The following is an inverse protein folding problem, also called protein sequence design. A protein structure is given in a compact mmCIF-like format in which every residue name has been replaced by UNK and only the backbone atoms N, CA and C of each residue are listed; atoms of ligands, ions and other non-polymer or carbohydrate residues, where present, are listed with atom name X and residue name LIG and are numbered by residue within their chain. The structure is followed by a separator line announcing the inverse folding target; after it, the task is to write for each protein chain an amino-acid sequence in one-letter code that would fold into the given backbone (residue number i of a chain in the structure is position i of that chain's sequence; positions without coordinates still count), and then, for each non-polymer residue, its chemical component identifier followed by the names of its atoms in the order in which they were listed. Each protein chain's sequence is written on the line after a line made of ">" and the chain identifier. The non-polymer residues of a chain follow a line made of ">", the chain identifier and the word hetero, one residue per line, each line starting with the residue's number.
data_IF_640451195962
#
_entry.id   IF_640451195962
#
_cell.length_a   1.000
_cell.length_b   1.000
_cell.length_c   1.000
_cell.angle_alpha   90.00
_cell.angle_beta   90.00
_cell.angle_gamma   90.00
#
_symmetry.space_group_name_H-M   'P 1'
#
loop_
_entity.id
_entity.type
_entity.pdbx_description
1 polymer ?
#
# COMPACT_ATOMS: atom_id res chain seq x y z
N UNK A 1 -2.24 -3.47 -17.63
CA UNK A 1 -0.79 -2.50 -16.85
C UNK A 1 -2.07 -2.25 -15.69
N UNK A 2 -1.94 -1.99 -14.12
CA UNK A 2 -2.12 -1.01 -13.57
C UNK A 2 -2.00 0.23 -13.72
N UNK A 3 -3.03 1.03 -13.64
CA UNK A 3 -2.80 2.38 -13.57
C UNK A 3 -2.30 3.36 -12.06
N UNK A 4 -1.98 4.56 -11.92
CA UNK A 4 -1.38 5.23 -11.29
C UNK A 4 -3.31 5.26 -10.35
N UNK A 5 -4.36 5.40 -10.64
CA UNK A 5 -5.29 5.49 -10.28
C UNK A 5 -5.90 4.31 -9.25
N UNK A 6 -5.93 3.05 -10.10
CA UNK A 6 -6.09 1.76 -9.59
C UNK A 6 -5.28 1.41 -8.66
N UNK A 7 -3.93 1.38 -8.42
CA UNK A 7 -2.63 1.55 -7.34
C UNK A 7 -3.31 2.26 -6.07
N UNK A 8 -4.05 3.43 -6.21
CA UNK A 8 -4.21 4.64 -5.37
C UNK A 8 -5.83 3.91 -4.43
N UNK A 9 -6.55 3.23 -5.34
CA UNK A 9 -7.68 2.74 -4.93
C UNK A 9 -7.24 1.78 -4.26
N UNK A 10 -6.24 0.74 -4.76
CA UNK A 10 -5.82 -0.75 -4.19
C UNK A 10 -5.34 -0.48 -2.74
N UNK A 11 -4.60 1.11 -2.69
CA UNK A 11 -3.77 1.30 -1.38
C UNK A 11 -4.63 1.40 -0.48
N UNK A 12 -5.46 2.49 -0.73
CA UNK A 12 -6.59 2.50 0.29
C UNK A 12 -7.29 1.67 0.96
N UNK A 13 -7.90 0.58 0.07
CA UNK A 13 -8.92 -0.70 0.44
C UNK A 13 -7.60 -1.89 1.43
N UNK A 14 -6.27 -1.44 0.71
CA UNK A 14 -5.50 -2.05 1.55
C UNK A 14 -5.16 -1.60 3.10
N UNK A 15 -4.95 -0.18 3.68
CA UNK A 15 -4.85 0.48 4.75
C UNK A 15 -6.47 0.31 5.29
N UNK A 16 -7.46 0.23 4.61
CA UNK A 16 -8.35 0.21 5.56
C UNK A 16 -8.64 -1.66 5.87
N UNK A 17 -8.20 -2.30 5.14
CA UNK A 17 -8.53 -4.14 6.01
C UNK A 17 -7.22 -4.17 6.88
N UNK A 18 -5.88 -3.34 6.63
CA UNK A 18 -5.13 -3.45 7.91
C UNK A 18 -5.35 -2.82 9.04
N UNK A 19 -6.41 -1.53 9.34
CA UNK A 19 -6.97 -0.87 10.37
C UNK A 19 -8.03 -2.21 11.20
N UNK A 20 -9.22 -3.22 9.87
CA UNK A 20 -9.42 -3.91 10.67
C UNK A 20 -8.63 -4.78 11.32
N UNK A 21 -7.73 -5.31 10.73
CA UNK A 21 -7.10 -6.45 11.40
C UNK A 21 -6.33 -5.70 13.02
N UNK A 22 -5.76 -4.69 13.13
CA UNK A 22 -5.06 -4.18 14.60
C UNK A 22 -5.96 -4.29 14.90
N UNK A 23 -7.61 -3.78 14.78
CA UNK A 23 -8.61 -3.49 15.48
C UNK A 23 -9.13 -4.92 16.32
N UNK A 24 -9.26 -6.10 15.21
CA UNK A 24 -9.35 -7.06 15.73
C UNK A 24 -8.34 -8.15 16.39
N UNK A 25 -7.33 -7.60 16.06
CA UNK A 25 -6.08 -8.04 17.37
C UNK A 25 -6.57 -7.68 18.54
N UNK A 26 -6.81 -6.24 18.47
CA UNK A 26 -6.66 -5.52 20.03
C UNK A 26 -7.85 -6.12 20.54
N UNK A 27 -8.87 -6.19 20.20
CA UNK A 27 -9.76 -6.87 20.88
C UNK A 27 -9.57 -8.98 21.84
N UNK A 28 -8.86 -9.24 20.65
CA UNK A 28 -8.53 -10.65 21.48
C UNK A 28 -7.07 -10.70 22.10
N UNK A 29 -6.75 -9.54 21.98
CA UNK A 29 -4.99 -10.14 22.44
C UNK A 29 -4.91 -10.03 23.79
N UNK A 30 -5.75 -9.54 24.54
CA UNK A 30 -6.32 -10.27 26.01
C UNK A 30 -6.86 -11.00 26.55
N UNK A 31 -7.09 -12.22 25.75
CA UNK A 31 -7.67 -13.26 25.97
C UNK A 31 -6.00 -14.22 25.55
N UNK A 32 -5.97 -15.22 26.85
CA UNK A 32 -4.78 -15.67 26.57
C UNK A 32 -4.89 -17.09 25.64
N UNK A 33 -6.22 -17.70 25.57
CA UNK A 33 -6.61 -18.50 24.32
C UNK A 33 -5.85 -18.29 23.22
N UNK A 34 -6.42 -17.06 22.52
CA UNK A 34 -5.85 -16.36 21.01
C UNK A 34 -4.45 -16.23 21.30
N UNK A 35 -3.69 -16.29 22.08
CA UNK A 35 -1.93 -16.19 21.83
C UNK A 35 -2.06 -16.82 20.58
N UNK A 36 -1.47 -17.92 19.75
CA UNK A 36 -1.64 -18.32 18.70
C UNK A 36 -2.29 -17.24 17.61
N UNK A 37 -3.63 -17.31 17.83
CA UNK A 37 -4.32 -16.38 16.87
C UNK A 37 -3.46 -15.29 16.92
N UNK A 38 -3.49 -14.61 17.72
CA UNK A 38 -2.96 -12.67 18.01
C UNK A 38 -1.63 -13.19 17.19
N UNK A 39 -0.46 -13.81 17.13
CA UNK A 39 0.56 -14.01 16.95
C UNK A 39 0.67 -14.55 15.21
N UNK A 40 -0.16 -14.89 14.41
CA UNK A 40 -0.35 -15.13 13.24
C UNK A 40 -1.09 -14.32 12.16
N UNK A 41 -2.14 -13.11 13.31
CA UNK A 41 -2.51 -12.27 12.92
C UNK A 41 -1.51 -10.92 12.79
N UNK A 42 -0.98 -11.14 13.62
CA UNK A 42 0.37 -9.61 13.49
C UNK A 42 1.29 -10.40 12.46
N UNK A 43 1.61 -11.32 12.24
CA UNK A 43 1.95 -12.07 10.70
C UNK A 43 1.84 -11.60 9.70
N UNK A 44 0.41 -11.85 9.43
CA UNK A 44 -0.32 -11.18 8.00
C UNK A 44 -0.16 -9.88 8.00
N UNK A 45 -0.20 -8.75 9.56
CA UNK A 45 -0.32 -7.68 8.96
C UNK A 45 1.12 -7.06 8.90
N UNK A 46 2.14 -7.59 8.80
CA UNK A 46 3.21 -7.18 8.53
C UNK A 46 3.59 -7.65 7.56
N UNK A 47 3.04 -8.47 7.05
CA UNK A 47 3.14 -8.35 5.54
C UNK A 47 2.24 -7.58 4.50
N UNK A 48 1.28 -7.24 4.88
CA UNK A 48 0.60 -6.13 4.22
C UNK A 48 1.10 -4.74 4.48
N UNK A 49 2.03 -4.76 5.26
CA UNK A 49 2.82 -3.09 5.85
C UNK A 49 3.82 -3.11 4.74
N UNK A 50 4.82 -4.55 4.41
CA UNK A 50 5.69 -4.66 3.12
C UNK A 50 5.14 -4.30 2.07
N UNK A 51 3.60 -5.01 1.54
CA UNK A 51 3.17 -4.95 0.60
C UNK A 51 2.69 -3.51 0.14
N UNK A 52 2.42 -2.59 1.04
CA UNK A 52 2.15 -1.28 1.18
C UNK A 52 3.23 -0.64 0.61
N UNK A 53 3.82 -0.81 1.53
CA UNK A 53 5.73 -0.12 0.88
C UNK A 53 5.94 -0.25 -0.44
N UNK A 54 5.87 -1.23 -0.76
CA UNK A 54 6.15 -1.85 -2.36
C UNK A 54 5.28 -1.19 -3.07
N UNK A 55 3.94 -1.21 -3.12
CA UNK A 55 2.70 -0.15 -3.48
C UNK A 55 3.20 1.46 -3.97
N UNK A 56 3.45 1.64 -2.40
CA UNK A 56 3.53 3.31 -2.58
C UNK A 56 5.19 3.41 -3.48
N UNK A 57 6.66 3.05 -2.88
CA UNK A 57 7.51 2.79 -3.69
C UNK A 57 7.39 3.12 -5.30
N UNK A 58 5.89 2.12 -5.78
CA UNK A 58 6.00 1.93 -7.31
C UNK A 58 4.95 3.17 -7.71
N UNK A 59 3.55 3.86 -7.06
CA UNK A 59 3.39 4.95 -7.08
C UNK A 59 4.13 5.62 -7.64
N UNK A 60 4.87 6.67 -6.47
CA UNK A 60 6.13 7.44 -6.49
C UNK A 60 6.71 7.07 -7.86
N UNK A 61 7.15 5.94 -8.28
CA UNK A 61 7.91 5.44 -9.78
C UNK A 61 7.30 6.04 -10.80
N UNK A 62 6.15 5.92 -10.66
CA UNK A 62 4.44 6.73 -11.67
C UNK A 62 4.63 8.01 -11.76
N UNK A 63 4.52 8.97 -11.03
CA UNK A 63 4.55 10.30 -11.07
C UNK A 63 5.90 10.86 -11.29
N UNK A 64 6.65 10.36 -11.06
CA UNK A 64 8.38 10.76 -11.39
C UNK A 64 8.12 10.71 -12.83
N UNK A 65 7.89 9.30 -13.24
CA UNK A 65 7.64 9.23 -14.94
C UNK A 65 7.47 9.80 -15.99
N UNK A 66 5.66 10.11 -15.37
CA UNK A 66 4.96 11.24 -15.91
C UNK A 66 5.59 12.47 -15.71
N UNK A 67 6.30 13.16 -15.03
CA UNK A 67 6.99 14.60 -14.90
C UNK A 67 7.61 14.58 -16.46
N UNK A 68 8.34 13.64 -15.93
CA UNK A 68 9.71 13.59 -17.40
C UNK A 68 9.00 13.65 -18.69
N UNK A 69 7.84 12.81 -19.14
CA UNK A 69 7.84 12.93 -20.32
C UNK A 69 7.05 13.82 -20.76
N UNK A 70 6.54 14.76 -19.79
CA UNK A 70 5.87 16.44 -19.73
C UNK A 70 7.06 17.35 -20.32
N UNK A 71 8.21 17.06 -19.39
CA UNK A 71 9.94 17.82 -20.09
C UNK A 71 10.23 17.73 -21.37
N UNK A 72 10.10 16.51 -22.04
CA UNK A 72 10.35 16.21 -23.14
C UNK A 72 9.36 16.58 -24.48
N UNK A 73 8.01 16.35 -24.22
CA UNK A 73 7.00 17.54 -24.69
C UNK A 73 7.10 19.11 -25.60
N UNK A 74 7.66 19.54 -24.51
CA UNK A 74 7.66 20.81 -24.19
C UNK A 74 8.95 21.18 -24.83
N UNK A 75 9.74 20.97 -24.82
CA UNK A 75 11.06 21.08 -25.91
C UNK A 75 11.11 20.63 -27.44
N UNK A 76 10.86 20.00 -27.61
CA UNK A 76 10.09 19.78 -29.30
C UNK A 76 9.23 20.11 -29.84
N UNK A 77 8.52 21.20 -29.50
CA UNK A 77 7.51 21.95 -30.39
C UNK A 77 8.53 23.62 -30.05
N UNK A 78 9.72 23.84 -29.78
CA UNK A 78 10.22 25.16 -29.99
C UNK A 78 11.29 24.91 -31.04
N UNK A 79 11.50 23.75 -31.83
CA UNK A 79 12.57 23.93 -33.27
C UNK A 79 11.78 23.83 -34.07
#
# INVERSE_FOLDING_TARGET
>A
MVNGLQLLDLLRETENKMLHLHRAIDRVSSEPDFKESVSVLTVVVRDYQLQLDKMKQALGKIEIGGQQQQQQAHNNEIH
#
